data_IF_066291261425
#
_entry.id   IF_066291261425
#
_cell.length_a   1.000
_cell.length_b   1.000
_cell.length_c   1.000
_cell.angle_alpha   90.00
_cell.angle_beta   90.00
_cell.angle_gamma   90.00
#
_symmetry.space_group_name_H-M   'P 1'
#
loop_
_entity.id
_entity.type
_entity.pdbx_description
1 polymer ?
#
# COMPACT_ATOMS: atom_id res chain seq x y z
N UNK A 1 12.28 29.92 15.08
CA UNK A 1 11.78 29.10 13.71
C UNK A 1 11.41 27.89 13.34
N UNK A 2 10.90 27.26 12.73
CA UNK A 2 9.98 26.37 12.61
C UNK A 2 10.41 25.56 11.29
N UNK A 3 10.76 24.54 10.89
CA UNK A 3 11.14 24.13 9.71
C UNK A 3 9.88 23.63 9.76
N UNK A 4 9.45 23.38 8.00
CA UNK A 4 8.29 22.53 7.38
C UNK A 4 9.00 21.28 7.54
N UNK A 5 8.60 20.46 7.91
CA UNK A 5 8.89 19.26 8.41
C UNK A 5 8.53 18.33 7.04
N UNK A 6 9.30 17.33 6.37
CA UNK A 6 9.23 17.00 5.21
C UNK A 6 8.09 15.97 5.49
N UNK A 7 6.96 15.97 4.60
CA UNK A 7 6.32 14.75 4.83
C UNK A 7 6.83 13.36 5.00
N UNK A 8 6.06 12.68 5.95
CA UNK A 8 6.84 11.24 6.36
C UNK A 8 6.86 10.32 5.33
N UNK A 9 8.06 9.87 4.95
CA UNK A 9 8.36 8.85 3.74
C UNK A 9 8.51 7.80 4.11
N UNK A 10 7.76 6.44 3.98
CA UNK A 10 8.01 4.77 4.06
C UNK A 10 8.56 4.38 2.74
N UNK A 11 9.91 3.99 2.75
CA UNK A 11 10.49 3.33 1.58
C UNK A 11 9.52 1.76 1.45
N UNK A 12 9.86 1.03 0.67
CA UNK A 12 9.70 -0.46 0.85
C UNK A 12 10.94 -0.81 0.10
N UNK A 13 10.80 -2.17 1.36
CA UNK A 13 12.51 -2.43 0.45
C UNK A 13 12.75 -3.56 -0.49
N UNK A 14 11.53 -4.22 -1.04
CA UNK A 14 11.32 -5.32 -1.86
C UNK A 14 11.33 -4.81 -2.80
N UNK A 15 10.23 -4.00 -2.92
CA UNK A 15 9.53 -3.12 -4.71
C UNK A 15 10.70 -2.25 -4.98
N UNK A 16 11.19 -1.54 -3.80
CA UNK A 16 12.05 0.20 -3.83
C UNK A 16 10.94 1.26 -4.43
N UNK A 17 10.00 0.78 -3.72
CA UNK A 17 8.53 2.09 -4.00
C UNK A 17 8.53 2.66 -2.75
N UNK A 18 7.99 3.45 -2.74
CA UNK A 18 7.79 4.79 -1.79
C UNK A 18 6.50 5.81 -1.26
N UNK A 19 5.91 5.44 -0.05
CA UNK A 19 4.48 5.87 0.04
C UNK A 19 5.12 7.29 0.83
N UNK A 20 4.28 8.42 0.70
CA UNK A 20 4.82 9.43 1.01
C UNK A 20 2.94 10.11 1.45
N UNK A 21 2.88 10.65 2.62
CA UNK A 21 1.63 11.44 2.80
C UNK A 21 1.87 13.09 2.32
N UNK A 22 0.18 13.46 1.56
CA UNK A 22 0.07 14.54 1.17
C UNK A 22 -0.70 15.28 1.93
N UNK A 23 -1.20 16.02 1.60
CA UNK A 23 -2.42 16.51 2.14
C UNK A 23 -3.51 16.82 1.26
N UNK A 24 -4.78 16.25 0.89
CA UNK A 24 -5.61 16.51 -0.22
C UNK A 24 -6.37 17.16 0.10
N UNK A 25 -8.32 16.53 -0.03
CA UNK A 25 -9.09 18.06 0.29
C UNK A 25 -9.30 18.46 1.22
N UNK A 26 -9.52 19.37 2.24
CA UNK A 26 -9.55 19.80 3.37
C UNK A 26 -8.70 18.97 4.47
N UNK A 27 -8.17 19.37 4.25
CA UNK A 27 -6.54 18.98 4.71
C UNK A 27 -6.24 17.80 5.31
N UNK A 28 -7.38 16.68 4.77
CA UNK A 28 -7.20 15.42 4.97
C UNK A 28 -6.20 14.89 4.93
N UNK A 29 -5.70 13.51 5.31
CA UNK A 29 -3.97 13.18 4.76
C UNK A 29 -3.94 12.23 3.53
N UNK A 30 -3.42 12.50 2.67
CA UNK A 30 -3.77 11.40 1.53
C UNK A 30 -2.02 10.85 1.61
N UNK A 31 -2.65 9.55 1.07
CA UNK A 31 -1.32 8.58 0.52
C UNK A 31 -1.26 8.74 -1.19
N UNK A 32 0.06 8.98 -0.91
CA UNK A 32 0.63 8.85 -2.19
C UNK A 32 1.53 7.12 -2.54
N UNK A 33 1.56 6.64 -3.49
CA UNK A 33 2.15 5.63 -3.48
C UNK A 33 3.28 6.11 -5.17
N UNK A 34 4.54 5.75 -4.95
CA UNK A 34 5.64 6.38 -5.72
C UNK A 34 6.23 4.98 -6.01
N UNK A 35 6.54 5.04 -7.83
CA UNK A 35 7.22 3.72 -7.81
C UNK A 35 8.29 4.66 -8.38
N UNK A 36 9.07 3.63 -8.73
CA UNK A 36 10.47 4.29 -9.51
C UNK A 36 10.14 5.13 -11.16
N UNK A 37 9.01 4.67 -11.49
CA UNK A 37 8.38 5.61 -12.82
C UNK A 37 7.38 6.60 -12.50
N UNK A 38 7.42 7.21 -11.19
CA UNK A 38 5.73 8.01 -10.82
C UNK A 38 5.26 7.40 -9.88
N UNK A 39 4.47 8.59 -9.65
CA UNK A 39 3.05 8.27 -8.94
C UNK A 39 2.30 7.43 -9.36
N UNK A 40 1.67 6.61 -8.78
CA UNK A 40 0.50 5.48 -9.60
C UNK A 40 -1.25 5.67 -8.97
N UNK A 41 -0.96 5.91 -7.19
CA UNK A 41 -1.97 6.20 -6.48
C UNK A 41 -2.24 7.51 -5.63
N UNK A 42 -3.39 7.75 -5.12
CA UNK A 42 -3.21 9.30 -4.64
C UNK A 42 -4.63 8.34 -3.77
N UNK A 43 -4.84 8.48 -2.52
CA UNK A 43 -5.64 8.04 -1.81
C UNK A 43 -5.52 8.95 -0.68
N UNK A 44 -7.29 9.78 -0.46
CA UNK A 44 -7.58 11.06 -0.26
C UNK A 44 -8.12 10.11 1.38
N UNK A 45 -7.66 10.23 2.68
CA UNK A 45 -8.25 9.66 3.64
C UNK A 45 -10.15 10.10 3.92
N UNK A 46 -10.75 8.95 4.32
CA UNK A 46 -12.59 9.07 4.36
C UNK A 46 -12.88 10.06 2.88
N UNK A 47 -12.43 9.33 1.55
CA UNK A 47 -12.75 10.08 0.63
C UNK A 47 -13.38 8.70 -0.08
N UNK A 48 -14.50 9.42 -0.74
CA UNK A 48 -15.30 9.45 -1.57
C UNK A 48 -15.42 7.61 -1.97
N UNK A 49 -13.96 7.20 -2.41
CA UNK A 49 -13.61 5.81 -2.68
C UNK A 49 -12.59 5.41 -1.63
N UNK A 50 -12.49 5.48 -0.39
CA UNK A 50 -12.18 5.05 0.38
C UNK A 50 -12.41 3.79 0.71
N UNK A 51 -11.40 2.64 0.86
CA UNK A 51 -11.64 1.22 0.86
C UNK A 51 -10.46 0.99 1.61
N UNK A 52 -10.98 -0.58 2.57
CA UNK A 52 -10.01 -1.06 2.77
C UNK A 52 -8.87 -1.90 1.79
N UNK A 53 -9.06 -2.57 1.28
CA UNK A 53 -7.62 -2.65 0.00
C UNK A 53 -8.09 -1.74 -1.22
N UNK A 54 -7.25 -0.78 -0.78
CA UNK A 54 -7.04 0.34 -2.04
C UNK A 54 -6.16 -0.51 -3.64
N UNK A 55 -4.41 -0.66 -3.21
CA UNK A 55 -4.48 -1.30 -4.27
C UNK A 55 -3.67 -2.94 -3.77
N UNK A 56 -3.30 -3.28 -4.56
CA UNK A 56 -2.58 -4.81 -4.77
C UNK A 56 -1.96 -5.23 -5.74
N UNK A 57 -0.77 -4.88 -5.86
CA UNK A 57 -0.13 -5.45 -6.74
C UNK A 57 1.20 -6.27 -6.76
N UNK A 58 1.82 -6.86 -7.92
CA UNK A 58 3.06 -7.82 -7.41
C UNK A 58 3.85 -7.31 -8.44
N UNK A 59 4.87 -7.17 -8.43
CA UNK A 59 6.05 -7.75 -9.59
C UNK A 59 6.94 -8.85 -10.11
N UNK A 60 8.05 -8.90 -10.16
CA UNK A 60 8.34 -10.55 -10.55
C UNK A 60 8.86 -11.10 -8.93
N UNK A 61 9.25 -10.03 -7.70
CA UNK A 61 9.97 -10.95 -6.77
C UNK A 61 9.29 -10.00 -5.28
N UNK A 62 8.21 -9.26 -5.79
CA UNK A 62 7.65 -8.35 -4.38
C UNK A 62 6.64 -8.54 -5.14
N UNK A 63 5.26 -8.48 -3.56
CA UNK A 63 4.03 -8.37 -3.45
C UNK A 63 3.88 -6.84 -2.38
N UNK A 64 2.74 -6.07 -2.99
CA UNK A 64 2.45 -4.97 -2.03
C UNK A 64 0.83 -4.50 -2.22
N UNK A 65 0.65 -4.29 -1.15
CA UNK A 65 -1.09 -3.85 -0.99
C UNK A 65 -0.84 -2.98 0.47
N UNK A 66 -2.18 -2.08 -0.08
CA UNK A 66 -2.27 -0.59 0.87
C UNK A 66 -3.60 -0.71 0.39
N UNK A 67 -4.41 0.71 1.98
CA UNK A 67 -5.01 0.79 1.44
C UNK A 67 -5.66 1.60 3.10
N UNK A 68 -6.78 1.71 2.98
CA UNK A 68 -7.18 2.92 4.41
C UNK A 68 -7.66 2.20 5.51
N UNK A 69 -7.29 2.59 6.64
CA UNK A 69 -7.39 1.89 7.72
C UNK A 69 -9.10 2.00 8.86
N UNK A 70 -9.00 0.89 8.91
CA UNK A 70 -10.51 0.90 9.61
C UNK A 70 -10.81 1.84 11.13
N UNK A 71 -12.14 1.78 11.08
CA UNK A 71 -12.31 2.05 12.33
C UNK A 71 -11.44 1.29 13.14
N UNK A 72 -10.88 1.91 14.83
CA UNK A 72 -9.90 0.46 15.11
C UNK A 72 -8.62 0.74 14.97
N UNK A 73 -8.68 0.70 13.37
CA UNK A 73 -7.10 0.79 12.92
C UNK A 73 -6.03 -0.62 12.88
N UNK A 74 -6.93 -1.64 12.89
CA UNK A 74 -6.33 -3.05 13.16
C UNK A 74 -6.37 -3.63 12.35
N UNK A 75 -5.32 -3.88 11.12
CA UNK A 75 -5.70 -5.05 10.02
C UNK A 75 -4.56 -6.04 9.98
N UNK A 76 -5.23 -7.24 9.85
CA UNK A 76 -4.21 -8.38 9.44
C UNK A 76 -4.51 -8.80 7.77
N UNK A 77 -2.69 -9.03 7.40
CA UNK A 77 -2.72 -8.75 5.70
C UNK A 77 -1.83 -10.30 6.09
N UNK A 78 -2.30 -10.72 4.74
CA UNK A 78 -1.67 -11.99 4.61
C UNK A 78 -1.55 -12.47 2.75
N UNK A 79 -0.90 -12.68 2.16
CA UNK A 79 -0.33 -12.55 0.90
C UNK A 79 -0.76 -13.91 0.51
N UNK A 80 -1.28 -14.42 0.14
CA UNK A 80 -1.53 -16.10 -0.41
C UNK A 80 -1.10 -16.56 -2.01
N UNK A 81 -0.37 -17.49 -2.24
CA UNK A 81 0.03 -18.25 -3.47
C UNK A 81 0.27 -19.51 -3.16
N UNK A 82 -0.49 -20.28 -4.41
CA UNK A 82 -0.50 -21.93 -4.41
C UNK A 82 0.52 -22.41 -3.04
N UNK A 83 -0.30 -23.23 -2.35
CA UNK A 83 0.74 -23.77 -1.18
C UNK A 83 1.38 -22.87 0.01
N UNK A 84 0.88 -21.49 -0.21
CA UNK A 84 1.99 -20.67 0.48
C UNK A 84 1.39 -19.51 1.05
N UNK A 85 0.73 -19.26 2.61
CA UNK A 85 0.10 -18.21 3.12
C UNK A 85 1.23 -17.52 3.90
N UNK A 86 1.25 -16.27 3.72
CA UNK A 86 2.28 -15.12 4.52
C UNK A 86 1.67 -14.51 4.93
N UNK A 87 1.64 -14.37 6.50
CA UNK A 87 1.21 -13.06 7.02
C UNK A 87 2.42 -11.92 6.57
N UNK A 88 1.78 -10.99 6.44
CA UNK A 88 2.94 -9.50 6.74
C UNK A 88 2.38 -8.83 7.32
N UNK A 89 3.59 -7.46 8.41
CA UNK A 89 3.01 -6.70 9.21
C UNK A 89 2.67 -5.30 8.37
N UNK A 90 1.60 -5.31 8.62
CA UNK A 90 1.17 -4.12 8.43
C UNK A 90 1.31 -2.62 8.92
N UNK A 91 1.93 -1.77 7.89
CA UNK A 91 2.76 -0.42 8.74
C UNK A 91 1.66 0.71 8.34
N UNK A 92 1.34 1.37 9.42
CA UNK A 92 0.51 2.09 9.60
C UNK A 92 1.02 3.60 8.75
N UNK A 93 0.62 4.22 8.34
CA UNK A 93 0.86 5.64 8.13
C UNK A 93 -0.03 6.65 8.50
N UNK A 94 0.18 7.62 8.70
CA UNK A 94 -0.42 9.27 9.15
C UNK A 94 -1.72 8.49 9.95
N UNK A 95 -1.67 7.66 11.10
CA UNK A 95 -3.04 7.18 11.26
C UNK A 95 -4.05 6.64 10.36
N UNK A 96 -4.24 6.67 9.23
CA UNK A 96 -5.07 6.71 8.16
C UNK A 96 -4.91 5.36 7.32
N UNK A 97 -3.49 5.22 6.58
CA UNK A 97 -3.19 4.19 5.88
C UNK A 97 -2.52 3.02 6.48
N UNK A 98 -2.84 1.89 5.68
CA UNK A 98 -2.12 0.71 5.95
C UNK A 98 -1.22 0.46 4.69
N UNK A 99 0.04 -0.39 4.42
CA UNK A 99 0.41 -0.74 3.90
C UNK A 99 1.35 -2.10 4.33
N UNK A 100 1.50 -2.98 2.94
CA UNK A 100 2.19 -4.53 3.78
C UNK A 100 2.76 -4.69 2.29
N UNK A 101 3.73 -5.42 2.73
CA UNK A 101 4.92 -5.89 1.49
C UNK A 101 5.77 -7.24 1.78
N UNK A 102 6.17 -7.96 1.00
CA UNK A 102 6.22 -8.81 1.36
C UNK A 102 7.44 -9.17 0.08
N UNK A 103 8.68 -9.71 0.32
CA UNK A 103 9.26 -10.09 -1.11
C UNK A 103 8.34 -11.55 -1.74
N UNK A 104 8.98 -12.18 -2.95
CA UNK A 104 7.73 -12.63 -3.33
C UNK A 104 6.70 -12.43 -4.11
N UNK A 105 6.54 -13.36 -4.89
CA UNK A 105 4.84 -13.28 -6.04
C UNK A 105 4.17 -14.35 -5.16
N UNK A 106 3.08 -13.43 -5.09
CA UNK A 106 1.78 -14.12 -4.69
C UNK A 106 0.31 -13.60 -5.18
N UNK A 107 -0.64 -13.91 -5.49
CA UNK A 107 -1.85 -14.47 -6.36
C UNK A 107 -2.99 -13.02 -5.89
N UNK A 108 -2.99 -13.48 -4.60
CA UNK A 108 -4.08 -12.21 -3.42
C UNK A 108 -3.85 -11.88 -2.90
N UNK A 109 -4.35 -10.75 -1.52
CA UNK A 109 -4.10 -10.34 -0.25
C UNK A 109 -5.07 -10.57 0.24
N UNK A 110 -5.16 -11.23 1.52
CA UNK A 110 -6.49 -10.94 2.08
C UNK A 110 -6.27 -10.14 3.65
N UNK A 111 -7.01 -9.27 3.75
CA UNK A 111 -6.93 -8.74 4.68
C UNK A 111 -8.24 -8.46 5.50
N UNK A 112 -7.85 -8.49 6.99
CA UNK A 112 -9.03 -9.07 7.64
C UNK A 112 -9.14 -7.58 8.71
N UNK A 113 -10.39 -7.43 9.11
CA UNK A 113 -10.34 -6.72 10.38
C UNK A 113 -11.77 -7.38 11.54
N UNK A 114 -11.67 -6.38 12.33
CA UNK A 114 -12.74 -6.90 13.54
C UNK A 114 -13.78 -7.50 12.86
N UNK A 115 -14.37 -6.55 11.96
CA UNK A 115 -15.50 -6.84 11.27
C UNK A 115 -15.44 -7.36 9.41
N UNK A 116 -14.47 -7.04 8.92
CA UNK A 116 -14.67 -7.73 7.64
C UNK A 116 -13.40 -8.45 7.26
N UNK A 117 -13.41 -9.10 6.02
CA UNK A 117 -12.29 -9.77 5.59
C UNK A 117 -12.69 -9.73 4.06
N UNK A 118 -11.21 -9.33 3.40
CA UNK A 118 -11.79 -8.73 1.75
C UNK A 118 -10.45 -9.85 1.09
N UNK A 119 -10.57 -10.08 0.19
CA UNK A 119 -9.66 -11.02 -0.40
C UNK A 119 -9.82 -10.23 -1.84
N UNK A 120 -8.50 -9.61 -2.58
CA UNK A 120 -8.29 -9.32 -3.79
C UNK A 120 -7.21 -9.79 -3.75
N UNK A 121 -7.43 -9.96 -5.50
CA UNK A 121 -6.14 -10.35 -6.35
C UNK A 121 -5.01 -9.50 -6.83
N UNK A 122 -4.05 -9.91 -6.56
CA UNK A 122 -2.69 -9.24 -6.81
C UNK A 122 -2.51 -8.59 -8.40
N UNK A 123 -2.47 -7.95 -9.03
CA UNK A 123 -2.40 -7.35 -10.23
C UNK A 123 -1.14 -7.33 -10.97
N UNK A 124 -0.53 -7.65 -11.79
CA UNK A 124 0.67 -7.47 -12.13
C UNK A 124 1.27 -6.49 -12.52
N UNK A 125 2.42 -5.78 -11.85
CA UNK A 125 2.86 -4.74 -12.32
C UNK A 125 3.57 -4.43 -13.53
N UNK A 126 3.35 -3.90 -14.09
CA UNK A 126 4.29 -3.96 -15.35
C UNK A 126 5.37 -2.30 -15.40
N UNK A 127 6.58 -2.79 -14.98
CA UNK A 127 7.72 -1.95 -14.66
C UNK A 127 8.11 -1.36 -15.78
N UNK A 128 8.08 -0.45 -15.89
CA UNK A 128 8.80 0.27 -17.32
C UNK A 128 10.03 -0.20 -17.35
N UNK A 129 10.50 -0.72 -18.76
CA UNK A 129 11.54 -1.24 -19.17
C UNK A 129 12.52 0.43 -19.26
N UNK A 130 13.73 -0.28 -18.36
CA UNK A 130 15.05 0.66 -18.69
C UNK A 130 15.29 0.35 -20.20
N UNK A 131 15.13 1.83 -20.91
CA UNK A 131 15.44 1.72 -22.40
C UNK A 131 17.10 0.80 -22.04
N UNK A 132 16.80 0.24 -23.18
CA UNK A 132 17.91 -0.50 -23.53
C UNK A 132 18.64 -0.22 -24.46
N UNK A 133 18.92 -0.05 -24.15
CA UNK A 133 19.16 0.67 -24.92
C UNK A 133 20.22 0.63 -25.08
#
# INVERSE_FOLDING_TARGET
MTHAMPFPTTPLSASGWELRVGRGSRHRPALEVHTGDGLIDVAVAAGLDASLVRGAVRGRRWSVAWGELPPGGEVLVEFHAKGSIVKAPAVTIAGAFWVAEVPGRYRSVVVTTAVDRVSTRLRRFREARLSRR
#
